data_IF_701290890392
#
_entry.id   IF_701290890392
#
_cell.length_a   1.000
_cell.length_b   1.000
_cell.length_c   1.000
_cell.angle_alpha   90.00
_cell.angle_beta   90.00
_cell.angle_gamma   90.00
#
_symmetry.space_group_name_H-M   'P 1'
#
loop_
_entity.id
_entity.type
_entity.pdbx_description
1 polymer ?
#
# COMPACT_ATOMS: atom_id res chain seq x y z
N UNK A 1 -5.86 10.88 9.57
CA UNK A 1 -6.97 9.89 9.34
C UNK A 1 -6.74 8.92 8.92
N UNK A 2 -5.05 8.36 8.74
CA UNK A 2 -4.55 7.82 8.05
C UNK A 2 -4.33 6.04 8.17
N UNK A 3 -4.99 5.27 8.93
CA UNK A 3 -5.23 4.15 9.14
C UNK A 3 -5.85 3.33 8.45
N UNK A 4 -7.33 3.99 7.36
CA UNK A 4 -8.02 3.21 6.79
C UNK A 4 -7.57 2.59 5.38
N UNK A 5 -6.93 3.56 4.63
CA UNK A 5 -6.56 3.05 2.96
C UNK A 5 -6.09 1.68 3.12
N UNK A 6 -5.05 1.37 4.26
CA UNK A 6 -4.71 -0.12 4.12
C UNK A 6 -5.29 -0.98 4.46
N UNK A 7 -6.23 -0.62 5.83
CA UNK A 7 -7.45 -2.25 6.18
C UNK A 7 -8.38 -2.10 4.93
N UNK A 8 -9.14 -1.31 4.00
CA UNK A 8 -9.91 -1.20 2.93
C UNK A 8 -8.83 -2.02 1.70
N UNK A 9 -7.63 -2.25 1.70
CA UNK A 9 -7.29 -3.28 0.65
C UNK A 9 -6.82 -4.26 1.14
N UNK A 10 -6.69 -5.11 2.56
CA UNK A 10 -6.33 -6.25 2.99
C UNK A 10 -7.38 -6.41 3.79
N UNK A 11 -8.80 -6.30 3.72
CA UNK A 11 -9.38 -6.49 5.14
C UNK A 11 -9.71 -7.88 5.51
N UNK A 12 -8.94 -8.76 5.07
CA UNK A 12 -8.98 -10.27 5.73
C UNK A 12 -7.72 -10.75 6.24
N UNK A 13 -6.72 -9.44 5.94
CA UNK A 13 -5.57 -10.23 6.46
C UNK A 13 -4.43 -8.49 7.13
N UNK A 14 -5.13 -7.79 7.76
CA UNK A 14 -4.71 -7.00 8.82
C UNK A 14 -4.24 -7.61 9.89
N UNK A 15 -4.59 -8.86 10.86
CA UNK A 15 -3.92 -9.40 11.84
C UNK A 15 -2.51 -9.99 11.42
N UNK A 16 -2.39 -10.38 10.27
CA UNK A 16 -0.95 -11.26 9.80
C UNK A 16 -0.28 -9.72 9.23
N UNK A 17 -0.23 -8.46 8.33
CA UNK A 17 0.02 -7.70 8.18
C UNK A 17 0.76 -6.64 9.51
N UNK A 18 -0.15 -6.62 10.48
CA UNK A 18 0.80 -5.93 11.99
C UNK A 18 1.67 -7.22 12.45
N UNK A 19 1.38 -8.55 12.21
CA UNK A 19 2.48 -9.35 13.01
C UNK A 19 3.99 -10.10 12.09
N UNK A 20 3.41 -9.53 10.69
CA UNK A 20 4.84 -9.55 9.48
C UNK A 20 5.33 -8.04 10.08
N UNK A 21 4.70 -7.08 9.89
CA UNK A 21 5.18 -5.82 9.82
C UNK A 21 6.61 -5.58 11.34
N UNK A 22 6.20 -6.51 13.07
CA UNK A 22 6.80 -6.17 13.71
C UNK A 22 7.71 -7.70 13.39
N UNK A 23 8.02 -8.51 12.94
CA UNK A 23 8.41 -9.63 12.25
C UNK A 23 9.59 -9.49 11.70
N UNK A 24 9.10 -8.46 10.40
CA UNK A 24 10.00 -8.29 9.16
C UNK A 24 10.12 -6.92 8.92
N UNK A 25 11.25 -6.10 8.62
CA UNK A 25 11.31 -4.96 8.88
C UNK A 25 11.42 -4.61 7.29
N UNK A 26 11.69 -5.53 5.91
CA UNK A 26 11.34 -4.93 4.80
C UNK A 26 9.94 -5.11 4.84
N UNK A 27 9.52 -5.86 4.93
CA UNK A 27 7.88 -5.71 4.96
C UNK A 27 7.44 -4.91 5.49
N UNK A 28 7.75 -4.05 6.83
CA UNK A 28 7.52 -3.06 6.90
C UNK A 28 7.45 -1.75 6.22
N UNK A 29 8.74 -1.73 5.47
CA UNK A 29 9.16 -0.67 4.63
C UNK A 29 8.37 -0.68 3.56
N UNK A 30 7.82 -2.00 2.53
CA UNK A 30 7.18 -2.05 1.52
C UNK A 30 5.53 -1.55 2.15
N UNK A 31 5.24 -1.96 3.52
CA UNK A 31 3.89 -1.19 3.62
C UNK A 31 3.81 0.22 3.43
N UNK A 32 5.04 0.74 4.29
CA UNK A 32 4.99 2.33 4.27
C UNK A 32 5.03 2.69 3.17
N UNK A 33 5.68 2.21 1.95
CA UNK A 33 5.69 3.18 0.81
C UNK A 33 4.46 2.84 0.04
N UNK A 34 3.84 1.43 0.38
CA UNK A 34 2.53 1.89 -0.09
C UNK A 34 1.63 2.71 0.52
N UNK A 35 1.80 2.96 1.64
CA UNK A 35 0.87 4.18 2.80
C UNK A 35 0.57 5.21 1.34
N UNK A 36 2.73 5.59 1.49
CA UNK A 36 2.93 6.86 1.25
C UNK A 36 2.29 7.16 -0.21
N UNK A 37 2.64 6.52 -0.85
CA UNK A 37 1.82 6.83 -2.21
C UNK A 37 0.57 6.57 -2.62
N UNK A 38 -0.01 5.95 -2.16
CA UNK A 38 -1.51 6.03 -1.55
C UNK A 38 -2.03 7.44 -1.04
N UNK A 39 -1.80 7.96 -0.15
CA UNK A 39 -1.52 9.33 0.37
C UNK A 39 -1.12 10.45 -0.41
N UNK A 40 -0.56 10.13 -1.53
CA UNK A 40 -0.27 11.29 -2.95
C UNK A 40 -1.34 10.85 -3.76
N UNK A 41 -1.52 9.53 -4.07
CA UNK A 41 -2.35 9.50 -5.12
C UNK A 41 -3.98 10.21 -4.93
N UNK A 42 -4.11 10.51 -3.27
CA UNK A 42 -5.42 10.87 -2.02
C UNK A 42 -5.31 12.39 -2.52
N UNK A 43 -3.96 12.75 -2.20
CA UNK A 43 -4.06 14.49 -2.71
C UNK A 43 -3.98 14.76 -3.82
N UNK A 44 -3.25 14.05 -5.07
CA UNK A 44 -3.53 14.97 -6.13
C UNK A 44 -4.64 13.80 -6.54
N UNK A 45 -5.98 13.80 -6.08
CA UNK A 45 -7.08 13.35 -6.93
C UNK A 45 -8.19 14.51 -6.07
N UNK A 46 -7.57 15.17 -4.77
CA UNK A 46 -7.84 15.95 -4.32
C UNK A 46 -7.67 17.79 -4.44
N UNK A 47 -6.79 17.82 -5.02
CA UNK A 47 -6.63 18.70 -5.63
C UNK A 47 -6.72 19.17 -7.04
N UNK A 48 -7.92 19.82 -7.43
CA UNK A 48 -8.12 20.66 -8.94
C UNK A 48 -7.21 21.43 -9.85
N UNK A 49 -5.77 21.17 -10.08
CA UNK A 49 -5.37 21.42 -11.33
C UNK A 49 -3.96 21.72 -11.69
N UNK A 50 -3.47 20.66 -11.26
CA UNK A 50 -1.97 20.18 -11.65
C UNK A 50 -0.70 18.93 -12.08
N UNK A 51 -2.38 17.79 -12.14
CA UNK A 51 -1.49 16.19 -12.50
C UNK A 51 -1.91 16.07 -13.68
N UNK A 52 -0.67 15.17 -14.93
CA UNK A 52 -0.75 15.03 -15.91
C UNK A 52 -1.22 13.47 -15.55
N UNK A 53 -2.26 12.78 -16.22
CA UNK A 53 -2.90 11.82 -16.29
C UNK A 53 -1.81 10.84 -16.49
N UNK A 54 -0.55 10.49 -16.51
CA UNK A 54 0.60 9.83 -17.31
C UNK A 54 1.00 9.84 -15.50
N UNK A 55 1.50 10.56 -14.57
CA UNK A 55 1.26 10.89 -13.41
C UNK A 55 0.96 9.98 -12.51
N UNK A 56 -0.35 10.18 -12.86
CA UNK A 56 -1.40 8.87 -11.40
C UNK A 56 -1.38 7.86 -12.45
N UNK A 57 -1.40 7.55 -13.41
CA UNK A 57 -1.15 6.20 -14.23
C UNK A 57 0.17 5.35 -13.19
N UNK A 58 1.31 6.49 -13.48
CA UNK A 58 2.68 5.90 -13.21
C UNK A 58 2.54 5.48 -11.01
N UNK A 59 2.04 6.45 -10.32
CA UNK A 59 1.42 6.16 -8.80
C UNK A 59 0.82 4.54 -8.82
N UNK A 60 -0.52 4.62 -9.68
CA UNK A 60 -1.22 3.41 -9.77
C UNK A 60 -0.21 2.34 -9.85
N UNK A 61 0.28 2.33 -11.42
CA UNK A 61 1.50 0.87 -11.78
C UNK A 61 2.07 0.28 -10.45
N UNK A 62 2.66 1.65 -9.79
CA UNK A 62 3.82 1.30 -8.14
C UNK A 62 2.88 0.85 -7.73
N UNK A 63 1.60 1.16 -7.00
CA UNK A 63 0.53 0.77 -5.98
C UNK A 63 0.43 -0.75 -6.12
N UNK A 64 0.32 -0.97 -7.91
CA UNK A 64 -0.16 -2.16 -8.12
C UNK A 64 1.08 -3.21 -7.62
N UNK A 65 2.55 -2.90 -7.83
CA UNK A 65 3.41 -4.10 -7.77
C UNK A 65 3.86 -4.06 -5.95
N UNK A 66 4.19 -2.84 -5.55
CA UNK A 66 3.81 -2.90 -3.66
C UNK A 66 2.57 -3.98 -3.21
N UNK A 67 1.15 -3.72 -4.04
CA UNK A 67 0.92 -4.41 -3.45
C UNK A 67 0.41 -6.32 -3.49
N UNK A 68 1.09 -6.32 -4.58
CA UNK A 68 1.85 -8.09 -5.06
C UNK A 68 2.82 -7.89 -4.20
N UNK A 69 3.83 -7.55 -4.15
CA UNK A 69 5.11 -7.69 -2.60
C UNK A 69 4.34 -8.16 -1.93
N UNK A 70 3.49 -7.67 -1.29
CA UNK A 70 3.02 -7.46 0.40
C UNK A 70 2.19 -8.44 0.27
N UNK A 71 0.97 -9.12 -0.61
CA UNK A 71 0.38 -10.62 -0.90
C UNK A 71 1.58 -11.11 -1.44
N UNK A 72 2.17 -11.46 -1.67
CA UNK A 72 3.62 -12.59 -1.38
C UNK A 72 4.62 -12.43 -0.51
N UNK A 73 4.63 -11.77 0.20
CA UNK A 73 4.72 -11.76 1.32
C UNK A 73 4.09 -12.54 2.35
N UNK A 74 2.62 -11.89 2.26
CA UNK A 74 1.42 -12.81 2.98
C UNK A 74 1.87 -14.34 2.71
N UNK A 75 1.62 -14.93 1.55
CA UNK A 75 2.12 -16.21 1.40
C UNK A 75 2.92 -16.68 2.00
N UNK A 76 3.95 -16.16 1.34
CA UNK A 76 5.43 -16.62 2.11
C UNK A 76 5.22 -17.18 3.82
N UNK A 77 4.83 -16.20 4.67
CA UNK A 77 4.21 -16.33 5.94
C UNK A 77 3.42 -17.06 6.14
N UNK A 78 2.81 -17.94 4.93
CA UNK A 78 1.58 -18.58 5.39
C UNK A 78 0.29 -18.00 5.40
N UNK A 79 0.10 -16.71 5.91
CA UNK A 79 -1.27 -15.77 6.39
C UNK A 79 -2.50 -15.71 5.43
N UNK A 80 -1.80 -16.27 4.37
CA UNK A 80 -2.96 -16.22 2.93
C UNK A 80 -3.03 -17.80 2.95
#
# INVERSE_FOLDING_TARGET
MERYAFDTLFPDHQTAIADLRRADTEFDEICRDYQLLCDEFLSMNSEPGSHSYQFACDIRDTLDGLRDEILQSLRRAGKM
#
